data_IF_758579122325
#
_entry.id   IF_758579122325
#
_cell.length_a   1.000
_cell.length_b   1.000
_cell.length_c   1.000
_cell.angle_alpha   90.00
_cell.angle_beta   90.00
_cell.angle_gamma   90.00
#
_symmetry.space_group_name_H-M   'P 1'
#
loop_
_entity.id
_entity.type
_entity.pdbx_description
1 polymer ?
#
# COMPACT_ATOMS: atom_id res chain seq x y z
N UNK A 1 10.31 2.36 15.01
CA UNK A 1 9.63 0.97 14.24
C UNK A 1 8.55 1.55 13.99
N UNK A 2 8.79 0.93 12.58
CA UNK A 2 7.81 1.28 11.27
C UNK A 2 6.43 0.52 11.91
N UNK A 3 5.28 1.26 12.27
CA UNK A 3 4.16 0.32 13.06
C UNK A 3 3.11 -0.87 11.99
N UNK A 4 3.70 -1.55 12.01
CA UNK A 4 3.43 -2.95 10.76
C UNK A 4 2.29 -3.65 11.35
N UNK A 5 1.46 -3.24 12.33
CA UNK A 5 0.07 -3.56 13.18
C UNK A 5 -0.88 -3.43 12.33
N UNK A 6 -1.06 -2.28 11.29
CA UNK A 6 -1.84 -2.50 10.32
C UNK A 6 -2.08 -3.70 9.12
N UNK A 7 -1.05 -4.05 9.50
CA UNK A 7 -0.99 -5.86 8.71
C UNK A 7 -1.87 -6.94 9.20
N UNK A 8 -2.01 -6.77 10.27
CA UNK A 8 -2.84 -7.61 11.10
C UNK A 8 -4.29 -7.14 10.86
N UNK A 9 -4.78 -5.87 10.38
CA UNK A 9 -5.97 -5.27 10.16
C UNK A 9 -6.54 -6.08 9.10
N UNK A 10 -7.99 -6.65 9.19
CA UNK A 10 -8.76 -7.26 8.02
C UNK A 10 -9.42 -6.17 7.47
N UNK A 11 -8.80 -5.38 6.33
CA UNK A 11 -9.09 -4.63 5.51
C UNK A 11 -8.49 -4.74 4.32
N UNK A 12 -9.80 -4.75 2.91
CA UNK A 12 -9.58 -5.13 1.86
C UNK A 12 -8.72 -4.45 1.07
N UNK A 13 -7.99 -4.49 -0.11
CA UNK A 13 -7.20 -3.32 -0.82
C UNK A 13 -7.71 -2.69 -1.61
N UNK A 14 -7.45 -1.35 -1.91
CA UNK A 14 -8.79 -0.89 -2.50
C UNK A 14 -8.77 -0.76 -4.02
N UNK A 15 -9.88 -1.33 -4.45
CA UNK A 15 -9.71 -2.38 -6.23
C UNK A 15 -10.65 -1.15 -6.73
N UNK A 16 -11.36 -0.22 -6.58
CA UNK A 16 -12.16 0.38 -7.59
C UNK A 16 -12.82 1.77 -7.00
N UNK A 17 -12.76 1.94 -5.71
CA UNK A 17 -13.30 2.90 -4.94
C UNK A 17 -12.40 3.58 -4.61
N UNK A 18 -12.34 5.05 -4.63
CA UNK A 18 -10.88 5.69 -4.01
C UNK A 18 -10.79 6.02 -2.83
N UNK A 19 -10.29 5.28 -2.13
CA UNK A 19 -9.85 5.20 -0.19
C UNK A 19 -9.63 6.37 -0.51
N UNK A 20 -9.83 7.38 -0.02
CA UNK A 20 -9.84 8.81 -0.46
C UNK A 20 -8.20 8.53 0.60
N UNK A 21 -7.70 9.14 -0.65
CA UNK A 21 -6.07 9.52 -0.56
C UNK A 21 -5.02 8.85 -0.33
N UNK A 22 -5.00 7.24 -0.84
CA UNK A 22 -4.32 6.35 -0.99
C UNK A 22 -3.73 6.52 -2.76
N UNK A 23 -2.20 6.53 -2.82
CA UNK A 23 -1.83 7.15 -4.01
C UNK A 23 -0.77 6.22 -4.68
N UNK A 24 -0.26 4.85 -4.21
CA UNK A 24 0.22 3.98 -4.40
C UNK A 24 -0.08 2.65 -3.39
N UNK A 25 -0.31 1.50 -3.92
CA UNK A 25 -0.01 0.15 -3.04
C UNK A 25 -0.15 -0.96 -3.92
N UNK A 26 0.73 -1.78 -2.88
CA UNK A 26 1.46 -2.87 -3.41
C UNK A 26 0.49 -4.35 -2.59
N UNK A 27 0.24 -5.30 -3.59
CA UNK A 27 0.05 -6.74 -2.77
C UNK A 27 0.65 -7.65 -2.50
N UNK A 28 0.88 -8.29 -1.58
CA UNK A 28 1.65 -8.89 -0.91
C UNK A 28 0.72 -10.37 -0.55
N UNK A 29 1.61 -11.35 -1.22
CA UNK A 29 1.10 -13.23 -0.46
C UNK A 29 1.39 -13.63 0.55
N UNK A 30 2.30 -12.64 1.29
CA UNK A 30 2.52 -12.66 2.33
C UNK A 30 3.21 -12.08 3.48
N UNK A 31 2.63 -11.91 4.86
CA UNK A 31 2.90 -11.04 5.76
C UNK A 31 4.23 -10.35 5.96
N UNK A 32 5.19 -11.54 6.02
CA UNK A 32 6.27 -11.18 5.45
C UNK A 32 7.03 -10.26 4.71
N UNK A 33 6.51 -10.65 3.79
CA UNK A 33 7.02 -9.68 2.29
C UNK A 33 6.58 -8.23 2.66
N UNK A 34 5.48 -8.42 2.94
CA UNK A 34 4.70 -6.72 3.46
C UNK A 34 5.17 -6.18 4.22
N UNK A 35 6.11 -6.33 5.20
CA UNK A 35 6.75 -6.27 6.34
C UNK A 35 8.32 -5.61 6.13
N UNK A 36 8.94 -6.69 5.11
CA UNK A 36 9.96 -6.21 4.58
C UNK A 36 9.79 -4.98 3.41
N UNK A 37 8.93 -4.95 2.72
CA UNK A 37 8.99 -3.33 1.60
C UNK A 37 8.58 -2.28 3.05
N UNK A 38 8.01 -2.66 4.21
CA UNK A 38 7.51 -1.09 5.06
C UNK A 38 9.16 -0.25 4.89
N UNK A 39 10.08 -0.79 5.50
CA UNK A 39 11.58 -0.14 5.56
C UNK A 39 12.03 0.77 4.62
N UNK A 40 11.55 -0.05 3.22
CA UNK A 40 11.99 0.10 1.87
C UNK A 40 10.94 1.61 1.06
N UNK A 41 9.64 1.67 1.71
CA UNK A 41 8.89 3.20 1.48
C UNK A 41 9.00 4.09 2.22
N UNK A 42 9.78 5.48 1.37
CA UNK A 42 9.97 6.49 1.25
C UNK A 42 8.58 7.50 1.63
N UNK A 43 8.67 7.65 3.28
CA UNK A 43 7.64 8.30 3.42
C UNK A 43 8.06 9.78 3.73
N UNK A 44 7.47 10.74 2.53
CA UNK A 44 8.21 12.25 2.86
C UNK A 44 6.24 12.94 4.17
N UNK A 45 7.08 14.13 4.34
CA UNK A 45 5.72 15.06 4.93
C UNK A 45 4.64 15.10 4.94
N UNK A 46 3.64 14.21 5.17
CA UNK A 46 1.87 14.05 5.11
C UNK A 46 1.79 13.03 4.61
N UNK A 47 2.65 12.03 4.44
CA UNK A 47 2.37 10.69 4.02
C UNK A 47 2.16 9.46 5.42
N UNK A 48 1.37 9.13 4.91
CA UNK A 48 1.28 7.90 6.13
C UNK A 48 1.39 6.25 5.25
N UNK A 49 1.69 5.58 5.93
CA UNK A 49 1.54 4.29 6.02
C UNK A 49 0.60 3.56 6.43
N UNK A 50 -0.29 2.95 5.21
CA UNK A 50 -1.65 2.23 5.04
C UNK A 50 -1.54 0.79 4.64
N UNK A 51 -2.43 -0.34 5.36
CA UNK A 51 -2.39 -1.57 4.89
C UNK A 51 -3.55 -1.95 5.56
N UNK A 52 -3.23 -3.51 5.31
CA UNK A 52 -4.41 -4.43 5.55
C UNK A 52 -4.14 -5.94 5.34
N UNK A 53 -4.83 -6.71 5.63
CA UNK A 53 -5.17 -7.75 4.89
C UNK A 53 -6.65 -8.32 4.58
N UNK A 54 -6.46 -9.17 3.96
CA UNK A 54 -7.96 -9.42 2.97
C UNK A 54 -8.11 -10.91 2.48
N UNK A 55 -8.60 -11.95 2.03
CA UNK A 55 -8.53 -13.19 1.85
C UNK A 55 -9.59 -12.85 -0.37
N UNK A 56 -8.93 -13.15 -0.86
CA UNK A 56 -9.40 -13.17 -2.29
C UNK A 56 -9.90 -14.86 -2.61
N UNK A 57 -10.36 -15.38 -3.86
CA UNK A 57 -10.73 -16.34 -4.43
C UNK A 57 -9.29 -17.58 -4.52
N UNK A 58 -8.17 -16.40 -4.17
CA UNK A 58 -6.78 -17.42 -4.62
C UNK A 58 -6.56 -18.08 -3.14
N UNK A 59 -6.58 -17.19 -2.43
CA UNK A 59 -6.31 -17.13 -0.85
C UNK A 59 -6.27 -15.64 -0.19
N UNK A 60 -5.43 -15.75 1.14
CA UNK A 60 -4.98 -14.49 1.63
C UNK A 60 -4.06 -13.39 1.25
N UNK A 61 -3.96 -12.53 1.37
CA UNK A 61 -3.61 -11.12 0.96
C UNK A 61 -3.08 -10.57 1.66
N UNK A 62 -1.84 -9.58 1.50
CA UNK A 62 -1.79 -8.60 2.84
C UNK A 62 -1.70 -7.57 1.27
N UNK A 63 -1.68 -5.96 1.89
CA UNK A 63 -1.01 -4.96 1.06
C UNK A 63 -0.82 -3.87 2.06
N UNK A 64 0.22 -3.03 1.42
CA UNK A 64 0.75 -2.13 1.82
C UNK A 64 0.76 -0.70 1.20
N UNK A 65 0.05 0.38 1.30
CA UNK A 65 -0.26 1.28 0.79
C UNK A 65 0.28 2.51 1.41
N UNK A 66 0.71 3.73 0.90
CA UNK A 66 1.25 5.29 0.64
C UNK A 66 -0.68 6.06 0.84
N UNK A 67 -1.16 6.12 1.65
CA UNK A 67 -1.86 7.60 1.74
C UNK A 67 -0.92 8.74 2.09
N UNK A 68 -1.64 10.22 1.35
CA UNK A 68 -1.19 11.68 1.52
C UNK A 68 -2.30 12.01 2.04
N UNK A 69 -1.85 13.16 3.19
CA UNK A 69 -2.97 13.74 3.30
C UNK A 69 -3.85 14.94 2.09
N UNK A 70 -3.09 15.49 1.00
CA UNK A 70 -3.50 15.96 0.17
C UNK A 70 -3.07 15.51 -1.35
N UNK A 71 -3.90 14.80 -2.20
CA UNK A 71 -3.88 14.39 -3.28
C UNK A 71 -3.53 15.58 -4.53
N UNK A 72 -4.31 17.06 -4.04
CA UNK A 72 -3.68 18.06 -5.14
C UNK A 72 -2.26 18.14 -4.76
N UNK A 73 -1.18 18.56 -3.60
CA UNK A 73 -0.11 18.29 -3.39
C UNK A 73 1.06 17.75 -3.32
N UNK A 74 0.05 16.33 -3.65
CA UNK A 74 1.77 14.97 -4.36
C UNK A 74 2.21 15.15 -5.37
N UNK A 75 1.68 16.36 -6.17
CA UNK A 75 3.14 16.84 -6.85
C UNK A 75 2.89 16.12 -8.55
N UNK A 76 2.63 14.73 -8.55
CA UNK A 76 2.59 14.50 -10.37
C UNK A 76 1.20 13.47 -9.68
N UNK A 77 0.17 13.45 -10.31
CA UNK A 77 -0.69 12.15 -10.60
C UNK A 77 -0.42 10.94 -11.25
N UNK A 78 0.57 11.12 -12.59
CA UNK A 78 1.01 10.32 -13.36
C UNK A 78 1.99 8.93 -12.56
N UNK A 79 2.50 10.01 -11.06
CA UNK A 79 3.03 8.51 -10.57
C UNK A 79 2.43 7.46 -9.47
N UNK A 80 0.80 7.66 -10.22
CA UNK A 80 0.24 6.70 -9.25
C UNK A 80 0.26 5.07 -10.31
N UNK A 81 1.20 5.00 -11.11
CA UNK A 81 1.60 4.36 -12.20
C UNK A 81 2.35 3.05 -11.93
N UNK A 82 2.43 2.03 -11.41
CA UNK A 82 3.04 0.91 -12.13
C UNK A 82 4.20 0.30 -11.79
N UNK A 83 4.41 -0.57 -10.65
CA UNK A 83 5.54 -0.84 -10.58
C UNK A 83 4.99 -2.92 -10.14
N UNK A 84 3.79 -3.03 -11.50
CA UNK A 84 3.51 -4.27 -11.77
C UNK A 84 5.40 -5.32 -12.66
N UNK A 85 5.85 -6.06 -11.65
CA UNK A 85 7.02 -6.46 -11.64
C UNK A 85 7.19 -6.98 -13.19
N UNK A 86 8.12 -6.60 -14.65
CA UNK A 86 9.14 -7.37 -15.37
C UNK A 86 10.27 -7.98 -14.47
N UNK A 87 10.70 -9.17 -14.65
CA UNK A 87 12.12 -9.35 -14.64
C UNK A 87 12.70 -9.74 -15.89
N UNK A 88 14.08 -9.12 -15.89
CA UNK A 88 14.45 -9.77 -17.28
C UNK A 88 15.62 -10.96 -16.61
#
# INVERSE_FOLDING_TARGET
MLNDQFLDEAREAPSIVPMARVVNWSIFRSREAAGQHLPHVHLGAGQALVGGHGQDSIGRYWWVGVQVDDIGRWGDVAAVNKHGRQGD
#
